data_IF_392368544670
#
_entry.id   IF_392368544670
#
_cell.length_a   1.000
_cell.length_b   1.000
_cell.length_c   1.000
_cell.angle_alpha   90.00
_cell.angle_beta   90.00
_cell.angle_gamma   90.00
#
_symmetry.space_group_name_H-M   'P 1'
#
loop_
_entity.id
_entity.type
_entity.pdbx_description
1 polymer ?
#
# COMPACT_ATOMS: atom_id res chain seq x y z
N UNK A 1 20.28 -41.09 11.03
CA UNK A 1 20.06 -39.69 9.93
C UNK A 1 18.99 -39.30 9.28
N UNK A 2 17.85 -38.75 9.47
CA UNK A 2 16.48 -38.67 8.78
C UNK A 2 16.76 -37.89 7.20
N UNK A 3 16.68 -38.82 6.48
CA UNK A 3 16.90 -38.69 4.65
C UNK A 3 15.79 -36.90 4.92
N UNK A 4 16.30 -35.79 4.20
CA UNK A 4 15.69 -35.39 3.82
C UNK A 4 14.93 -35.22 2.23
N UNK A 5 13.13 -35.53 2.59
CA UNK A 5 12.44 -35.62 1.43
C UNK A 5 11.91 -34.64 0.81
N UNK A 6 12.27 -34.18 -0.30
CA UNK A 6 11.51 -32.72 -1.10
C UNK A 6 10.57 -32.96 -1.73
N UNK A 7 9.41 -32.21 -1.84
CA UNK A 7 8.27 -32.07 -2.18
C UNK A 7 8.66 -31.71 -4.07
N UNK A 8 7.76 -31.80 -5.01
CA UNK A 8 8.06 -31.89 -6.48
C UNK A 8 8.28 -29.92 -6.45
N UNK A 9 7.67 -29.39 -6.10
CA UNK A 9 7.75 -27.92 -6.01
C UNK A 9 8.99 -27.54 -5.53
N UNK A 10 9.87 -28.34 -4.08
CA UNK A 10 10.85 -27.51 -3.56
C UNK A 10 12.16 -28.24 -4.81
N UNK A 11 11.95 -29.29 -5.06
CA UNK A 11 12.92 -29.93 -6.26
C UNK A 11 12.48 -28.67 -7.63
N UNK A 12 11.50 -27.92 -8.00
CA UNK A 12 11.69 -27.56 -9.34
C UNK A 12 12.56 -25.96 -8.72
N UNK A 13 12.52 -25.74 -7.47
CA UNK A 13 13.08 -24.72 -6.66
C UNK A 13 14.37 -24.77 -6.82
N UNK A 14 14.88 -26.04 -6.53
CA UNK A 14 16.59 -26.52 -6.20
C UNK A 14 16.96 -26.19 -7.55
N UNK A 15 16.57 -27.22 -8.98
CA UNK A 15 17.37 -27.02 -9.79
C UNK A 15 16.55 -26.12 -11.09
N UNK A 16 15.87 -24.90 -10.83
CA UNK A 16 15.08 -24.20 -11.55
C UNK A 16 14.13 -24.74 -12.76
N UNK A 17 13.96 -25.85 -12.74
CA UNK A 17 13.21 -26.63 -13.51
C UNK A 17 11.66 -26.32 -13.46
N UNK A 18 11.17 -26.44 -14.37
CA UNK A 18 9.53 -26.36 -14.05
C UNK A 18 8.81 -27.81 -13.52
N UNK A 19 7.98 -27.76 -12.54
CA UNK A 19 7.69 -29.01 -12.42
C UNK A 19 6.75 -29.77 -13.23
N UNK A 20 6.58 -29.82 -14.29
CA UNK A 20 6.41 -30.63 -15.47
C UNK A 20 7.47 -31.25 -15.80
N UNK A 21 8.91 -30.78 -15.95
CA UNK A 21 10.24 -31.26 -16.75
C UNK A 21 10.37 -32.27 -15.11
N UNK A 22 10.37 -32.06 -14.00
CA UNK A 22 10.70 -33.21 -12.63
C UNK A 22 9.88 -34.19 -13.22
N UNK A 23 8.28 -34.10 -13.05
CA UNK A 23 7.57 -35.02 -13.33
C UNK A 23 7.52 -35.68 -14.58
N UNK A 24 8.14 -35.19 -15.71
CA UNK A 24 8.55 -36.12 -16.55
C UNK A 24 9.97 -36.95 -16.36
N UNK A 25 10.74 -36.39 -15.75
CA UNK A 25 12.20 -37.18 -15.44
C UNK A 25 11.93 -38.36 -14.22
N UNK A 26 10.56 -38.32 -13.69
CA UNK A 26 10.03 -39.41 -12.60
C UNK A 26 9.50 -40.53 -13.77
N UNK A 27 8.46 -39.76 -14.58
CA UNK A 27 8.08 -41.03 -15.63
C UNK A 27 8.97 -41.64 -16.60
N UNK A 28 9.88 -41.13 -16.93
CA UNK A 28 10.71 -41.96 -17.56
C UNK A 28 11.62 -42.77 -16.72
N UNK A 29 11.83 -42.51 -15.41
CA UNK A 29 12.66 -43.39 -14.44
C UNK A 29 13.83 -42.95 -14.54
N UNK A 30 13.97 -41.11 -14.48
CA UNK A 30 15.23 -40.58 -14.50
C UNK A 30 15.69 -40.30 -13.45
N UNK A 31 14.48 -39.96 -12.67
CA UNK A 31 14.80 -39.59 -10.98
C UNK A 31 13.78 -40.14 -10.55
N UNK A 32 14.49 -41.21 -9.84
CA UNK A 32 14.08 -41.87 -8.10
C UNK A 32 13.20 -41.19 -7.32
N UNK A 33 11.69 -41.20 -7.52
CA UNK A 33 11.05 -40.38 -6.46
C UNK A 33 9.55 -41.60 -5.58
N UNK A 34 9.45 -41.69 -4.48
CA UNK A 34 8.45 -42.23 -3.57
C UNK A 34 6.69 -41.63 -4.05
N UNK A 35 5.74 -42.40 -4.13
CA UNK A 35 4.66 -41.77 -5.00
C UNK A 35 4.32 -41.66 -3.12
N UNK A 36 3.96 -40.26 -2.88
CA UNK A 36 3.17 -39.76 -1.74
C UNK A 36 1.76 -39.88 -1.79
N UNK A 37 0.68 -40.15 -2.18
CA UNK A 37 -0.57 -39.65 -1.78
C UNK A 37 -0.79 -38.96 -3.30
N UNK A 38 -1.28 -37.79 -3.75
CA UNK A 38 -1.02 -37.18 -4.99
C UNK A 38 0.00 -36.56 -5.58
N UNK A 39 0.95 -36.62 -5.04
CA UNK A 39 2.47 -36.14 -4.95
C UNK A 39 3.52 -36.84 -5.04
N UNK A 40 4.81 -36.73 -5.47
CA UNK A 40 6.03 -36.99 -5.54
C UNK A 40 7.01 -36.66 -4.18
N UNK A 41 7.56 -37.59 -3.65
CA UNK A 41 8.88 -37.01 -2.38
C UNK A 41 10.27 -37.93 -3.57
N UNK A 42 10.88 -36.75 -3.42
CA UNK A 42 12.28 -37.21 -3.62
C UNK A 42 13.37 -37.20 -2.51
N UNK A 43 14.58 -37.57 -2.77
CA UNK A 43 15.88 -37.70 -1.72
C UNK A 43 16.49 -36.92 -1.76
N UNK A 44 17.43 -36.41 -1.04
CA UNK A 44 17.80 -35.69 -1.53
C UNK A 44 19.30 -35.75 -2.40
N UNK A 45 19.48 -36.77 -2.09
CA UNK A 45 20.46 -37.70 -2.68
C UNK A 45 20.91 -37.80 -4.28
N UNK A 46 19.48 -37.37 -4.30
CA UNK A 46 18.98 -37.95 -6.16
C UNK A 46 18.59 -36.76 -6.83
N UNK A 47 18.93 -35.47 -6.29
CA UNK A 47 18.03 -34.54 -7.21
C UNK A 47 20.12 -33.79 -7.91
N UNK A 48 19.59 -34.15 -8.97
CA UNK A 48 20.90 -33.81 -10.18
C UNK A 48 21.27 -32.56 -9.57
N UNK A 49 22.78 -32.11 -9.27
CA UNK A 49 23.46 -30.62 -8.81
C UNK A 49 22.27 -29.79 -8.95
N UNK A 50 22.22 -28.83 -7.34
CA UNK A 50 22.45 -27.65 -7.24
C UNK A 50 22.59 -27.04 -8.57
N UNK A 51 21.81 -26.39 -8.87
CA UNK A 51 22.74 -24.64 -9.60
C UNK A 51 22.97 -23.91 -8.50
N UNK A 52 23.88 -23.25 -8.42
CA UNK A 52 24.16 -22.36 -7.26
C UNK A 52 23.11 -21.02 -7.41
N UNK A 53 22.75 -21.76 -6.05
CA UNK A 53 21.68 -20.14 -6.26
C UNK A 53 21.82 -18.58 -5.89
N UNK A 54 23.27 -18.39 -5.73
CA UNK A 54 23.73 -17.04 -6.22
C UNK A 54 23.88 -16.81 -7.85
N UNK A 55 23.86 -17.81 -9.01
CA UNK A 55 23.77 -17.32 -10.15
C UNK A 55 22.23 -17.07 -10.15
N UNK A 56 21.75 -15.90 -10.57
CA UNK A 56 20.80 -14.76 -10.31
C UNK A 56 20.45 -15.51 -12.34
N UNK A 57 19.76 -15.97 -12.79
CA UNK A 57 19.57 -16.12 -14.14
C UNK A 57 19.42 -15.48 -15.17
N UNK A 58 19.39 -14.10 -14.97
CA UNK A 58 19.85 -12.84 -15.69
C UNK A 58 21.53 -13.01 -16.07
N UNK A 59 22.15 -12.93 -15.08
CA UNK A 59 23.70 -12.97 -14.89
C UNK A 59 24.02 -14.37 -16.10
N UNK A 60 23.74 -15.45 -16.40
CA UNK A 60 23.81 -16.66 -16.74
C UNK A 60 23.78 -16.58 -18.41
N UNK A 61 22.09 -15.84 -18.48
CA UNK A 61 21.82 -15.81 -19.54
C UNK A 61 23.13 -13.92 -20.35
N UNK A 62 23.34 -13.39 -19.35
CA UNK A 62 24.09 -12.24 -20.04
C UNK A 62 25.75 -12.72 -20.23
N UNK A 63 26.41 -13.48 -19.91
CA UNK A 63 27.35 -14.22 -19.68
C UNK A 63 27.41 -14.68 -20.80
N UNK A 64 26.42 -15.81 -21.66
CA UNK A 64 26.07 -16.86 -22.52
C UNK A 64 26.03 -15.96 -23.13
N UNK A 65 25.43 -14.11 -23.43
CA UNK A 65 25.46 -13.34 -24.56
C UNK A 65 26.85 -12.88 -24.99
N UNK A 66 27.57 -12.76 -23.93
CA UNK A 66 28.98 -12.01 -23.70
C UNK A 66 29.94 -13.10 -24.33
N UNK A 67 30.13 -14.27 -24.37
CA UNK A 67 30.83 -15.41 -24.97
C UNK A 67 31.13 -14.97 -26.66
N UNK A 68 31.66 -14.39 -26.87
CA UNK A 68 32.27 -14.71 -28.45
C UNK A 68 33.01 -15.88 -28.71
N UNK A 69 32.01 -16.96 -29.72
CA UNK A 69 32.87 -17.83 -30.53
C UNK A 69 33.15 -19.46 -29.56
N UNK A 70 32.38 -19.90 -29.65
CA UNK A 70 32.65 -21.65 -29.88
C UNK A 70 31.79 -21.95 -31.34
N UNK A 71 31.77 -21.44 -32.65
CA UNK A 71 31.82 -22.55 -33.54
C UNK A 71 31.79 -24.11 -32.98
N UNK A 72 30.21 -24.47 -33.05
CA UNK A 72 30.07 -26.09 -33.02
C UNK A 72 28.81 -26.03 -34.03
N UNK A 73 29.24 -26.45 -35.06
CA UNK A 73 28.44 -26.85 -36.13
C UNK A 73 26.78 -26.98 -35.51
N UNK A 74 26.29 -26.07 -36.31
CA UNK A 74 24.74 -25.79 -36.29
C UNK A 74 24.76 -25.89 -38.15
N UNK A 75 23.76 -27.42 -38.42
CA UNK A 75 23.38 -27.43 -40.34
C UNK A 75 22.52 -25.91 -40.62
N UNK A 76 23.38 -25.32 -40.75
CA UNK A 76 21.99 -24.42 -41.44
C UNK A 76 21.77 -25.25 -43.03
N UNK A 77 20.76 -25.51 -42.60
CA UNK A 77 19.83 -25.97 -43.72
C UNK A 77 18.84 -25.25 -44.40
N UNK A 78 19.82 -24.62 -44.91
CA UNK A 78 19.32 -24.01 -46.53
C UNK A 78 19.04 -24.66 -47.20
N UNK A 79 17.79 -25.17 -47.12
CA UNK A 79 16.68 -25.70 -48.39
C UNK A 79 16.25 -24.70 -48.97
N UNK A 80 17.53 -23.31 -49.75
CA UNK A 80 16.97 -22.36 -50.68
C UNK A 80 16.76 -23.88 -52.02
N UNK A 81 15.67 -23.69 -52.10
CA UNK A 81 15.04 -24.37 -53.25
C UNK A 81 15.29 -23.64 -54.67
N UNK A 82 16.58 -23.80 -54.84
CA UNK A 82 17.62 -23.53 -56.00
C UNK A 82 16.79 -24.25 -57.00
N UNK A 83 15.73 -24.11 -57.75
CA UNK A 83 14.78 -24.62 -58.58
C UNK A 83 16.15 -25.18 -60.01
N UNK A 84 16.63 -26.12 -60.25
CA UNK A 84 17.54 -26.47 -61.16
C UNK A 84 17.13 -25.98 -62.12
N UNK A 85 17.01 -24.67 -63.39
CA UNK A 85 17.02 -24.30 -64.38
C UNK A 85 17.99 -25.74 -65.32
N UNK A 86 18.55 -26.42 -64.62
CA UNK A 86 19.06 -27.48 -66.14
C UNK A 86 17.97 -28.37 -66.53
N UNK A 87 17.36 -28.79 -65.31
CA UNK A 87 15.84 -29.79 -65.60
C UNK A 87 15.17 -29.40 -66.39
N UNK A 88 14.97 -27.92 -66.45
CA UNK A 88 13.91 -27.36 -67.36
C UNK A 88 14.24 -26.99 -68.62
N UNK A 89 15.68 -27.33 -69.07
CA UNK A 89 16.05 -27.55 -70.94
C UNK A 89 15.85 -28.54 -71.00
N UNK A 90 16.64 -29.62 -70.54
CA UNK A 90 16.40 -31.20 -71.10
C UNK A 90 14.95 -31.58 -71.14
N UNK A 91 13.61 -31.33 -70.88
CA UNK A 91 12.30 -31.53 -71.34
C UNK A 91 12.02 -30.19 -72.65
N UNK A 92 12.91 -29.41 -73.07
CA UNK A 92 12.26 -28.85 -74.40
C UNK A 92 13.50 -29.45 -75.47
N UNK A 93 14.12 -30.36 -75.11
CA UNK A 93 15.36 -31.49 -76.39
C UNK A 93 14.21 -32.00 -76.08
N UNK A 94 13.23 -32.86 -76.21
CA UNK A 94 12.14 -34.02 -76.46
C UNK A 94 11.08 -33.67 -77.06
N UNK A 95 11.22 -32.97 -77.81
CA UNK A 95 9.71 -31.73 -78.76
C UNK A 95 9.94 -32.19 -79.92
N UNK A 96 11.36 -32.35 -80.82
CA UNK A 96 11.47 -32.59 -81.79
C UNK A 96 10.89 -33.73 -82.83
N UNK A 97 11.02 -35.15 -82.49
CA UNK A 97 10.73 -36.24 -83.45
C UNK A 97 9.77 -37.28 -82.02
N UNK A 98 8.75 -37.96 -83.36
CA UNK A 98 7.33 -38.87 -82.91
C UNK A 98 6.00 -37.92 -82.60
N UNK A 99 5.62 -38.81 -83.36
CA UNK A 99 4.16 -37.65 -83.68
C UNK A 99 3.30 -38.13 -83.17
N UNK A 100 2.94 -39.43 -82.35
CA UNK A 100 1.55 -40.42 -82.67
C UNK A 100 1.47 -40.82 -80.90
N UNK A 101 2.42 -40.63 -79.96
CA UNK A 101 2.38 -40.79 -77.93
C UNK A 101 2.00 -39.43 -77.70
N UNK A 102 1.81 -38.46 -78.06
CA UNK A 102 2.51 -36.90 -77.28
C UNK A 102 1.65 -36.28 -76.74
N UNK A 103 0.07 -37.14 -76.57
CA UNK A 103 -1.31 -36.39 -75.85
C UNK A 103 -0.91 -37.02 -74.48
N UNK A 104 -0.87 -37.91 -73.84
CA UNK A 104 -0.39 -38.52 -72.63
C UNK A 104 0.63 -37.77 -71.67
N UNK A 105 1.73 -37.60 -72.26
CA UNK A 105 2.93 -37.15 -71.97
C UNK A 105 3.12 -35.18 -71.55
N UNK A 106 2.02 -34.63 -72.66
CA UNK A 106 1.80 -33.23 -72.64
C UNK A 106 1.07 -32.89 -71.47
N UNK A 107 0.06 -33.98 -71.45
CA UNK A 107 -1.00 -34.04 -69.90
C UNK A 107 -0.40 -34.45 -68.93
N UNK A 108 0.38 -35.60 -68.72
CA UNK A 108 1.00 -35.35 -67.06
C UNK A 108 2.00 -34.49 -66.84
N UNK A 109 2.51 -33.76 -67.58
CA UNK A 109 3.23 -32.01 -67.31
C UNK A 109 2.38 -31.15 -67.07
N UNK A 110 1.36 -31.32 -67.38
CA UNK A 110 0.91 -30.32 -66.89
C UNK A 110 -0.28 -30.23 -65.96
N UNK A 111 -0.52 -31.40 -65.34
CA UNK A 111 -1.09 -32.16 -64.13
C UNK A 111 -0.04 -31.74 -63.05
N UNK A 112 1.07 -32.50 -63.52
CA UNK A 112 2.37 -31.59 -62.38
C UNK A 112 2.86 -30.07 -62.20
N UNK A 113 2.74 -29.43 -63.28
CA UNK A 113 2.76 -28.42 -63.33
C UNK A 113 1.72 -27.47 -62.12
N UNK A 114 0.20 -27.63 -62.48
CA UNK A 114 -0.68 -27.55 -61.66
C UNK A 114 -0.59 -28.04 -60.56
N UNK A 115 0.34 -29.17 -60.22
CA UNK A 115 0.17 -29.53 -58.68
C UNK A 115 1.15 -28.90 -57.81
N UNK A 116 2.47 -28.74 -58.49
CA UNK A 116 3.64 -27.59 -58.11
C UNK A 116 3.30 -26.09 -57.99
N UNK A 117 2.24 -25.56 -59.03
CA UNK A 117 1.59 -24.54 -58.84
C UNK A 117 0.46 -24.25 -57.84
N UNK A 118 -0.64 -24.96 -57.21
CA UNK A 118 -0.96 -25.25 -55.73
C UNK A 118 0.03 -25.55 -54.87
N UNK A 119 1.15 -25.86 -54.37
CA UNK A 119 1.98 -26.47 -53.91
C UNK A 119 2.79 -25.23 -53.30
N UNK A 120 3.12 -24.62 -54.43
CA UNK A 120 3.70 -23.03 -54.58
C UNK A 120 2.46 -21.96 -53.98
N UNK A 121 1.29 -22.10 -54.42
CA UNK A 121 0.25 -20.53 -53.49
C UNK A 121 -0.06 -21.21 -52.07
N UNK A 122 0.25 -22.98 -51.80
CA UNK A 122 -0.22 -22.98 -50.19
C UNK A 122 0.93 -22.54 -49.44
N UNK A 123 2.62 -22.65 -49.69
CA UNK A 123 3.34 -22.05 -49.47
C UNK A 123 3.16 -21.17 -49.27
N UNK A 124 2.84 -20.24 -49.77
CA UNK A 124 2.61 -18.36 -50.16
C UNK A 124 1.67 -18.30 -49.05
N UNK A 125 0.61 -19.15 -49.00
CA UNK A 125 -1.13 -19.07 -47.68
C UNK A 125 0.00 -19.06 -46.36
N UNK A 126 0.54 -20.46 -46.42
CA UNK A 126 1.33 -20.30 -45.50
C UNK A 126 2.42 -19.50 -44.51
N UNK A 127 3.15 -18.61 -45.53
CA UNK A 127 4.43 -17.96 -44.88
C UNK A 127 3.77 -16.49 -45.13
N UNK A 128 2.44 -16.14 -45.47
CA UNK A 128 1.51 -14.80 -45.08
C UNK A 128 1.01 -14.95 -43.69
N UNK A 129 0.26 -16.48 -43.31
CA UNK A 129 -0.26 -16.43 -41.98
C UNK A 129 1.21 -16.27 -41.19
N UNK A 130 2.12 -16.87 -41.25
CA UNK A 130 2.71 -16.88 -40.20
C UNK A 130 3.81 -15.58 -40.20
N UNK A 131 3.97 -14.75 -41.12
CA UNK A 131 4.59 -13.55 -40.99
C UNK A 131 3.02 -12.65 -40.30
N UNK A 132 1.84 -12.72 -40.65
CA UNK A 132 1.25 -11.86 -39.68
C UNK A 132 0.88 -12.24 -38.10
N UNK A 133 1.23 -13.64 -38.21
CA UNK A 133 1.29 -14.10 -36.61
C UNK A 133 2.49 -13.64 -35.58
N UNK A 134 3.60 -13.35 -36.79
CA UNK A 134 5.06 -12.83 -36.30
C UNK A 134 4.48 -11.15 -36.06
N UNK A 135 3.87 -10.19 -36.84
CA UNK A 135 3.23 -9.00 -36.87
C UNK A 135 3.00 -9.04 -35.65
N UNK A 136 1.60 -9.42 -34.96
CA UNK A 136 0.87 -9.58 -34.01
C UNK A 136 1.53 -9.85 -32.84
N UNK A 137 2.49 -10.87 -32.74
CA UNK A 137 3.22 -11.51 -31.83
C UNK A 137 4.42 -9.99 -31.49
N UNK A 138 4.73 -9.67 -32.25
CA UNK A 138 5.94 -8.24 -32.20
C UNK A 138 5.37 -6.85 -31.84
N UNK A 139 3.98 -6.75 -32.44
CA UNK A 139 3.31 -5.72 -31.51
C UNK A 139 2.91 -5.96 -29.98
N UNK A 140 2.39 -7.29 -29.56
CA UNK A 140 2.16 -7.31 -28.37
C UNK A 140 3.07 -7.17 -27.52
N UNK A 141 4.54 -7.66 -27.80
CA UNK A 141 5.70 -7.60 -27.23
C UNK A 141 5.99 -6.19 -26.82
N UNK A 142 6.15 -5.68 -28.03
CA UNK A 142 6.10 -3.72 -28.01
C UNK A 142 4.66 -3.40 -26.79
N UNK A 143 3.72 -3.48 -26.67
CA UNK A 143 3.07 -2.95 -25.94
C UNK A 143 3.34 -3.72 -23.99
N UNK A 144 3.47 -5.31 -24.27
CA UNK A 144 4.02 -5.09 -22.99
C UNK A 144 5.27 -4.66 -22.30
N UNK A 145 6.33 -4.35 -23.29
CA UNK A 145 7.76 -3.84 -23.13
C UNK A 145 7.41 -2.07 -22.53
N UNK A 146 6.24 -1.05 -23.12
CA UNK A 146 5.86 -0.06 -22.92
C UNK A 146 5.18 -0.27 -21.54
N UNK A 147 4.25 -1.12 -21.30
CA UNK A 147 3.99 -1.69 -19.89
C UNK A 147 4.82 -1.53 -18.39
N UNK A 148 5.65 -2.58 -18.92
CA UNK A 148 7.14 -2.39 -18.45
C UNK A 148 7.74 -1.45 -17.67
N UNK A 149 8.30 -0.44 -18.65
CA UNK A 149 9.01 1.12 -19.03
C UNK A 149 7.68 1.67 -17.96
N UNK A 150 6.89 1.65 -17.91
CA UNK A 150 5.68 2.66 -16.98
C UNK A 150 5.84 2.13 -15.45
N UNK A 151 5.91 0.66 -15.60
CA UNK A 151 5.64 0.45 -14.27
C UNK A 151 7.18 0.49 -13.87
N UNK A 152 8.27 0.52 -14.06
CA UNK A 152 9.77 0.59 -14.18
C UNK A 152 9.83 2.41 -13.50
N UNK A 153 9.07 3.25 -14.38
CA UNK A 153 9.28 4.30 -14.19
C UNK A 153 8.22 4.89 -12.97
N UNK A 154 7.29 4.19 -12.18
CA UNK A 154 6.55 4.40 -11.65
C UNK A 154 7.31 3.98 -10.24
N UNK A 155 7.82 2.78 -9.89
CA UNK A 155 9.09 2.20 -9.02
C UNK A 155 9.91 3.32 -8.68
N UNK A 156 10.30 3.67 -9.50
CA UNK A 156 11.25 4.54 -9.77
C UNK A 156 11.16 5.91 -8.83
N UNK A 157 9.89 6.91 -9.44
CA UNK A 157 9.10 7.55 -8.36
C UNK A 157 8.89 6.95 -7.33
N UNK A 158 8.47 5.62 -6.69
CA UNK A 158 8.15 5.45 -5.40
C UNK A 158 9.06 5.29 -4.76
N UNK A 159 9.84 5.00 -5.00
CA UNK A 159 11.63 4.75 -4.29
C UNK A 159 12.33 6.62 -4.11
N UNK A 160 12.22 7.48 -5.02
CA UNK A 160 12.70 8.61 -4.68
C UNK A 160 11.59 9.43 -3.71
N UNK A 161 9.96 8.69 -3.58
CA UNK A 161 9.11 9.10 -2.71
C UNK A 161 9.34 9.05 -1.51
N UNK A 162 10.16 7.48 -1.29
CA UNK A 162 10.19 6.95 -0.02
C UNK A 162 11.67 7.53 0.09
N UNK A 163 12.81 8.09 0.02
CA UNK A 163 13.78 8.17 0.07
C UNK A 163 13.87 9.84 0.60
N UNK A 164 12.82 10.69 0.29
CA UNK A 164 12.58 11.82 1.04
C UNK A 164 11.46 11.28 2.07
N UNK A 165 11.36 10.49 2.39
CA UNK A 165 10.55 9.90 3.90
C UNK A 165 11.85 10.10 4.65
N UNK A 166 11.30 10.97 6.05
CA UNK A 166 12.22 10.34 7.10
C UNK A 166 12.74 8.64 7.66
N UNK A 167 13.95 8.43 7.91
CA UNK A 167 14.00 6.86 8.41
C UNK A 167 12.98 6.20 9.26
N UNK A 168 12.48 5.57 9.60
CA UNK A 168 11.68 5.37 10.71
C UNK A 168 11.48 5.34 11.85
N UNK A 169 13.01 5.20 12.06
CA UNK A 169 13.80 5.69 13.57
C UNK A 169 13.33 7.17 13.65
N UNK A 170 13.20 8.33 13.04
CA UNK A 170 12.79 9.49 13.44
C UNK A 170 11.43 9.87 13.61
N UNK A 171 10.07 8.71 12.53
CA UNK A 171 9.05 8.63 12.98
C UNK A 171 8.74 8.07 14.92
N UNK A 172 10.04 6.80 15.06
CA UNK A 172 9.49 6.70 16.98
C UNK A 172 10.05 8.16 17.51
N UNK A 173 11.03 8.80 17.38
CA UNK A 173 11.47 10.07 17.96
C UNK A 173 10.12 11.20 17.76
N UNK A 174 9.69 11.58 16.77
CA UNK A 174 8.61 12.25 16.88
C UNK A 174 7.42 12.21 17.49
N UNK A 175 7.11 10.71 17.22
CA UNK A 175 5.96 10.21 18.36
C UNK A 175 5.82 10.22 19.65
N UNK A 176 7.60 9.91 20.12
CA UNK A 176 7.65 9.87 21.54
C UNK A 176 7.25 11.34 21.95
N UNK A 177 8.24 12.48 21.62
CA UNK A 177 7.91 14.11 21.36
C UNK A 177 5.97 14.28 21.56
N UNK A 178 5.39 13.76 20.68
CA UNK A 178 3.95 14.13 20.44
C UNK A 178 3.07 13.42 21.75
N UNK A 179 4.12 12.21 22.32
CA UNK A 179 3.09 11.77 23.19
C UNK A 179 3.56 13.01 24.43
N UNK A 180 4.78 12.98 24.76
CA UNK A 180 5.11 13.55 26.00
C UNK A 180 4.54 15.39 25.50
N UNK A 181 4.30 16.01 24.40
CA UNK A 181 3.76 17.35 24.02
C UNK A 181 2.14 16.71 24.67
N UNK A 182 1.45 15.63 24.40
CA UNK A 182 0.16 15.25 24.88
C UNK A 182 -0.17 15.04 26.07
N UNK A 183 0.80 14.59 27.03
CA UNK A 183 0.83 14.46 28.59
C UNK A 183 1.38 15.56 29.58
N UNK A 184 2.34 16.85 28.85
CA UNK A 184 2.24 17.78 29.30
C UNK A 184 0.84 18.50 28.87
N UNK A 185 0.30 18.52 27.94
CA UNK A 185 -1.33 19.73 27.26
C UNK A 185 -2.26 18.95 28.59
N UNK A 186 -1.80 17.92 28.55
CA UNK A 186 -3.23 17.27 29.51
C UNK A 186 -2.96 17.72 31.25
N UNK A 187 -1.73 17.68 31.70
CA UNK A 187 -1.27 18.48 32.57
C UNK A 187 -1.35 20.11 33.26
N UNK A 188 -1.54 20.51 31.79
CA UNK A 188 -1.05 21.81 32.24
C UNK A 188 -3.11 22.27 32.09
N UNK A 189 -3.55 21.66 31.32
CA UNK A 189 -5.23 21.69 31.21
C UNK A 189 -5.66 21.09 32.69
N UNK A 190 -4.99 19.85 33.77
CA UNK A 190 -5.13 19.83 34.79
C UNK A 190 -5.20 20.77 35.84
N UNK A 191 -4.01 21.50 35.86
CA UNK A 191 -3.86 22.72 36.67
C UNK A 191 -4.29 24.03 36.23
N UNK A 192 -4.86 24.04 35.29
CA UNK A 192 -5.47 25.36 34.62
C UNK A 192 -6.81 25.29 35.67
N UNK A 193 -7.47 23.81 35.10
CA UNK A 193 -8.58 23.85 36.26
C UNK A 193 -8.98 23.66 37.38
N UNK A 194 -7.81 23.05 38.36
CA UNK A 194 -7.30 23.41 39.59
C UNK A 194 -7.64 24.63 40.08
N UNK A 195 -6.97 25.53 39.21
CA UNK A 195 -6.32 27.03 39.40
C UNK A 195 -7.93 27.66 39.57
N UNK A 196 -8.61 27.78 37.84
CA UNK A 196 -9.87 28.16 38.25
C UNK A 196 -11.09 27.19 39.51
N UNK A 197 -10.45 26.03 40.05
CA UNK A 197 -11.43 25.97 40.86
C UNK A 197 -11.50 26.33 42.33
N UNK A 198 -10.05 26.88 42.29
CA UNK A 198 -9.91 27.76 43.94
C UNK A 198 -10.35 29.07 44.11
N UNK A 199 -9.94 29.70 42.50
CA UNK A 199 -10.18 30.95 42.32
C UNK A 199 -12.14 30.94 42.61
N UNK A 200 -12.62 30.20 42.52
CA UNK A 200 -14.04 29.74 42.34
C UNK A 200 -14.34 29.99 44.20
N UNK A 201 -13.62 29.27 44.60
CA UNK A 201 -13.64 28.04 46.43
C UNK A 201 -13.50 29.89 47.24
N UNK A 202 -12.18 30.86 46.42
CA UNK A 202 -12.19 31.86 47.07
C UNK A 202 -13.14 33.10 46.85
N UNK A 203 -13.61 33.20 45.58
CA UNK A 203 -14.90 34.23 45.40
C UNK A 203 -15.87 33.73 46.55
N UNK A 204 -16.29 32.42 46.42
CA UNK A 204 -17.62 31.43 47.02
C UNK A 204 -17.28 32.75 49.01
N UNK A 205 -15.85 32.30 49.29
CA UNK A 205 -15.56 32.76 50.77
C UNK A 205 -15.82 34.35 50.80
N UNK A 206 -15.09 34.80 49.94
CA UNK A 206 -15.53 36.32 50.15
C UNK A 206 -16.75 36.62 50.09
N UNK A 207 -17.82 35.87 49.34
CA UNK A 207 -18.82 36.34 49.47
C UNK A 207 -19.76 35.82 50.58
N UNK A 208 -19.03 34.81 51.28
CA UNK A 208 -20.23 34.42 52.41
C UNK A 208 -18.64 35.62 53.79
N UNK A 209 -18.25 35.90 53.63
CA UNK A 209 -17.77 36.94 54.82
C UNK A 209 -18.69 38.18 54.54
N UNK A 210 -18.73 38.64 53.18
CA UNK A 210 -19.03 39.84 52.52
C UNK A 210 -20.52 39.97 53.15
N UNK A 211 -21.44 38.62 53.41
CA UNK A 211 -22.51 38.07 53.58
C UNK A 211 -23.20 38.52 54.65
N UNK A 212 -22.19 37.83 55.79
CA UNK A 212 -21.66 37.92 57.58
C UNK A 212 -22.10 39.22 57.74
N UNK A 213 -20.74 40.63 57.63
CA UNK A 213 -20.86 41.32 57.36
C UNK A 213 -22.04 42.26 57.54
N UNK A 214 -22.31 42.45 56.41
CA UNK A 214 -23.58 42.83 56.01
C UNK A 214 -25.06 42.26 56.99
N UNK A 215 -25.21 40.96 57.27
CA UNK A 215 -26.28 40.82 58.65
C UNK A 215 -25.68 41.37 59.84
N UNK A 216 -24.12 41.04 60.64
CA UNK A 216 -23.72 42.11 61.59
C UNK A 216 -24.09 43.43 61.09
N UNK A 217 -23.87 44.62 60.17
CA UNK A 217 -24.53 45.87 60.25
C UNK A 217 -26.17 45.74 60.43
N UNK A 218 -26.49 45.22 59.40
CA UNK A 218 -28.00 44.86 59.62
C UNK A 218 -28.46 44.66 61.15
N UNK A 219 -28.11 44.27 61.93
CA UNK A 219 -28.12 43.57 63.46
C UNK A 219 -27.79 45.14 64.44
N UNK A 220 -26.57 45.28 64.00
CA UNK A 220 -26.22 47.01 64.48
C UNK A 220 -27.14 47.91 64.08
N UNK A 221 -27.44 48.21 63.20
CA UNK A 221 -28.49 49.07 62.60
C UNK A 221 -29.41 49.17 63.36
N UNK A 222 -29.91 47.73 63.81
CA UNK A 222 -31.41 47.32 64.40
C UNK A 222 -31.24 47.83 66.00
N UNK A 223 -30.16 47.69 66.64
CA UNK A 223 -30.00 47.84 67.61
C UNK A 223 -29.94 49.30 67.90
N UNK A 224 -29.26 50.28 66.98
CA UNK A 224 -29.29 51.63 67.14
C UNK A 224 -30.36 52.22 66.88
N UNK A 225 -31.07 51.47 66.27
CA UNK A 225 -32.31 52.12 65.82
C UNK A 225 -33.52 52.44 67.19
N UNK A 226 -33.32 50.71 67.82
CA UNK A 226 -33.84 50.53 69.32
C UNK A 226 -33.14 51.60 70.25
N UNK A 227 -32.30 51.55 70.83
CA UNK A 227 -31.48 52.58 71.23
C UNK A 227 -31.93 54.38 70.94
N UNK A 228 -32.16 54.62 69.97
CA UNK A 228 -32.59 55.99 69.22
C UNK A 228 -34.78 56.14 69.52
N UNK A 229 -34.92 54.89 69.65
CA UNK A 229 -36.57 55.22 70.20
C UNK A 229 -36.39 55.31 71.61
N UNK A 230 -35.84 54.71 72.07
CA UNK A 230 -36.03 54.29 73.79
C UNK A 230 -35.56 55.76 73.99
N UNK A 231 -34.39 56.55 73.59
CA UNK A 231 -34.03 57.94 74.24
C UNK A 231 -35.00 59.15 73.79
N UNK A 232 -35.75 58.66 72.44
CA UNK A 232 -36.77 59.76 72.36
C UNK A 232 -37.75 59.46 72.56
N UNK A 233 -38.22 58.45 73.44
CA UNK A 233 -39.33 58.16 74.47
C UNK A 233 -39.02 58.57 75.68
N UNK A 234 -37.84 58.70 76.64
CA UNK A 234 -37.22 59.03 77.51
C UNK A 234 -37.18 60.84 77.41
N UNK A 235 -36.91 61.43 76.19
CA UNK A 235 -36.58 62.51 76.13
C UNK A 235 -38.29 63.19 76.16
N UNK A 236 -39.06 62.25 75.39
CA UNK A 236 -40.70 63.00 75.50
C UNK A 236 -41.00 63.16 76.88
N UNK A 237 -41.08 61.64 77.42
CA UNK A 237 -41.67 61.39 78.94
C UNK A 237 -40.88 62.16 80.06
N UNK A 238 -39.85 63.16 79.59
CA UNK A 238 -39.17 64.21 80.57
C UNK A 238 -39.45 65.33 80.32
N UNK A 239 -39.47 65.74 78.74
CA UNK A 239 -40.61 66.88 78.61
C UNK A 239 -41.54 67.28 78.91
N UNK A 240 -42.63 66.39 79.18
CA UNK A 240 -43.97 65.85 79.45
C UNK A 240 -44.05 66.51 81.13
N UNK A 241 -42.62 65.70 81.93
CA UNK A 241 -42.65 66.22 83.32
C UNK A 241 -41.98 67.39 83.77
N UNK A 242 -41.38 67.84 83.12
CA UNK A 242 -40.88 69.16 83.20
C UNK A 242 -42.23 69.70 82.58
N UNK A 243 -42.95 69.65 81.82
CA UNK A 243 -43.99 70.69 81.70
C UNK A 243 -45.38 70.47 82.63
N UNK A 244 -44.97 69.15 83.64
CA UNK A 244 -46.08 69.27 84.40
C UNK A 244 -45.38 69.98 86.13
N UNK A 245 -44.15 69.75 85.33
CA UNK A 245 -43.81 70.87 86.85
C UNK A 245 -43.63 72.24 86.79
N UNK A 246 -43.56 72.93 85.59
CA UNK A 246 -43.73 74.34 85.36
C UNK A 246 -45.09 74.50 85.30
N UNK A 247 -45.87 73.56 85.04
CA UNK A 247 -47.82 73.97 85.51
C UNK A 247 -47.66 73.74 86.76
N UNK A 248 -47.02 72.74 88.21
CA UNK A 248 -47.49 72.99 88.89
C UNK A 248 -46.68 74.12 89.86
N UNK A 249 -45.42 74.77 89.45
CA UNK A 249 -45.00 76.12 89.64
C UNK A 249 -45.58 76.98 88.92
N UNK A 250 -46.16 77.32 88.09
CA UNK A 250 -47.10 78.56 87.75
C UNK A 250 -48.21 78.52 88.38
N UNK A 251 -49.00 77.63 88.91
CA UNK A 251 -50.12 77.43 89.50
C UNK A 251 -49.38 78.00 90.81
N UNK A 252 -48.47 77.39 91.43
CA UNK A 252 -48.16 77.83 93.21
C UNK A 252 -47.50 79.32 92.54
N UNK A 253 -47.02 80.07 91.74
CA UNK A 253 -46.89 81.31 91.65
C UNK A 253 -48.03 82.25 91.59
N UNK A 254 -48.94 81.75 90.64
CA UNK A 254 -50.53 82.59 90.41
C UNK A 254 -51.19 82.66 91.57
N UNK A 255 -51.08 80.98 92.03
CA UNK A 255 -51.96 81.29 93.47
C UNK A 255 -51.58 80.94 95.01
N UNK A 256 -50.25 80.99 95.04
CA UNK A 256 -49.28 80.53 96.27
C UNK A 256 -48.60 81.75 96.71
N UNK A 257 -49.39 83.45 97.14
CA UNK A 257 -48.45 84.16 97.60
C UNK A 257 -49.72 84.72 98.35
#
# INVERSE_FOLDING_TARGET
MADAQYSLAEVAKITGKSEKTISRWIKSGKLPAIRHGTGYLIDEADIPLRLDPSLDRHAFIQQKLLEPDHVADMPVSTHSGRVDIHNLLDVASLFSNGQVERKSSIDNISQMLQKHHSDVEKIIREQNELAEKYARATYKIGQLEERNRLLEENNLKLEQKMSLLPPPEQWQDTRQELLQLKDHLKQTEAEHQQKQMQTQQTHQEQLRVLQEQLAQMTQAKQTLEQETERLQKEQQDLSQALETEKKKGFWQRMFGG
#
